data_IF_703363898383
#
_entry.id   IF_703363898383
#
_cell.length_a   1.000
_cell.length_b   1.000
_cell.length_c   1.000
_cell.angle_alpha   90.00
_cell.angle_beta   90.00
_cell.angle_gamma   90.00
#
_symmetry.space_group_name_H-M   'P 1'
#
loop_
_entity.id
_entity.type
_entity.pdbx_description
1 polymer ?
#
# COMPACT_ATOMS: atom_id res chain seq x y z
N UNK A 1 -65.42 9.50 42.49
CA UNK A 1 -64.33 10.02 41.41
C UNK A 1 -63.51 8.86 41.19
N UNK A 2 -63.43 9.15 39.67
CA UNK A 2 -63.02 8.03 38.91
C UNK A 2 -61.45 8.36 38.38
N UNK A 3 -60.36 7.21 38.70
CA UNK A 3 -59.12 7.87 38.06
C UNK A 3 -58.96 7.20 36.99
N UNK A 4 -58.03 8.03 35.96
CA UNK A 4 -57.97 7.91 34.52
C UNK A 4 -56.89 7.11 34.73
N UNK A 5 -56.83 6.34 33.77
CA UNK A 5 -55.64 4.99 33.34
C UNK A 5 -55.22 5.79 31.85
N UNK A 6 -53.64 6.00 32.27
CA UNK A 6 -52.56 6.51 31.54
C UNK A 6 -52.06 5.08 30.73
N UNK A 7 -52.55 5.23 29.84
CA UNK A 7 -51.73 4.36 28.75
C UNK A 7 -50.13 5.16 28.00
N UNK A 8 -49.29 4.16 28.49
CA UNK A 8 -47.94 5.04 28.34
C UNK A 8 -47.39 3.47 27.06
N UNK A 9 -47.61 3.97 26.06
CA UNK A 9 -47.40 3.17 24.72
C UNK A 9 -46.09 3.77 24.58
N UNK A 10 -45.64 2.27 24.98
CA UNK A 10 -43.75 2.27 25.01
C UNK A 10 -43.01 2.32 23.23
N UNK A 11 -43.21 3.21 22.65
CA UNK A 11 -42.42 2.97 20.88
C UNK A 11 -40.77 2.74 21.12
N UNK A 12 -41.07 1.26 20.72
CA UNK A 12 -40.16 0.45 20.64
C UNK A 12 -39.15 1.47 19.14
N UNK A 13 -38.40 2.05 19.24
CA UNK A 13 -37.23 2.43 18.35
C UNK A 13 -36.24 1.14 18.16
N UNK A 14 -36.72 0.61 17.15
CA UNK A 14 -35.68 -0.49 16.31
C UNK A 14 -34.82 0.39 15.72
N UNK A 15 -33.59 0.61 16.54
CA UNK A 15 -32.50 0.95 15.84
C UNK A 15 -31.67 -0.39 15.05
N UNK A 16 -32.17 -0.21 13.76
CA UNK A 16 -31.79 -1.33 12.80
C UNK A 16 -30.26 -0.73 12.45
N UNK A 17 -29.52 -1.37 13.39
CA UNK A 17 -27.67 -1.23 13.26
C UNK A 17 -27.61 -1.98 11.58
N UNK A 18 -27.71 -1.57 10.74
CA UNK A 18 -27.01 -1.95 9.71
C UNK A 18 -25.81 -2.02 9.90
N UNK A 19 -25.49 -2.83 9.61
CA UNK A 19 -23.79 -3.55 9.94
C UNK A 19 -24.03 -3.05 8.25
N UNK A 20 -23.67 -1.96 7.67
CA UNK A 20 -22.62 -2.18 6.45
C UNK A 20 -21.80 -3.40 6.36
N UNK A 21 -21.97 -4.31 5.69
CA UNK A 21 -20.97 -5.00 5.22
C UNK A 21 -20.21 -4.52 3.88
N UNK A 22 -20.04 -3.11 4.16
CA UNK A 22 -19.49 -2.34 3.19
C UNK A 22 -17.57 -2.94 3.06
N UNK A 23 -17.46 -4.48 1.98
CA UNK A 23 -16.49 -5.25 1.68
C UNK A 23 -15.62 -3.97 0.99
N UNK A 24 -15.12 -3.19 2.19
CA UNK A 24 -14.40 -1.75 2.35
C UNK A 24 -12.67 -2.83 2.01
N UNK A 25 -12.03 -3.37 1.17
CA UNK A 25 -11.06 -4.33 1.22
C UNK A 25 -9.98 -3.59 2.09
N UNK A 26 -8.76 -3.85 2.17
CA UNK A 26 -7.94 -3.70 3.00
C UNK A 26 -6.83 -2.21 3.12
N UNK A 27 -7.55 -1.54 2.47
CA UNK A 27 -7.25 -0.25 2.01
C UNK A 27 -5.86 -0.37 0.93
N UNK A 28 -4.85 0.54 0.88
CA UNK A 28 -3.43 0.58 0.37
C UNK A 28 -2.79 0.05 1.24
N UNK A 29 -2.20 -1.38 0.25
CA UNK A 29 -1.05 -2.45 0.78
C UNK A 29 0.09 -2.34 -0.14
N UNK A 30 0.88 -2.52 0.54
CA UNK A 30 2.38 -3.29 -0.39
C UNK A 30 1.96 -4.86 -0.57
N UNK A 31 2.20 -4.72 -2.05
CA UNK A 31 1.73 -5.87 -3.07
C UNK A 31 2.79 -6.99 -2.85
N UNK A 32 4.49 -6.75 -4.12
CA UNK A 32 4.97 -6.96 -4.12
C UNK A 32 6.29 -6.30 -4.03
N UNK A 33 7.81 -6.67 -4.25
CA UNK A 33 8.62 -5.88 -4.22
C UNK A 33 9.98 -6.90 -5.13
N UNK A 34 10.58 -5.91 -5.46
CA UNK A 34 12.36 -6.63 -5.98
C UNK A 34 13.84 -5.55 -5.39
N UNK A 35 14.17 -5.92 -4.50
CA UNK A 35 15.45 -5.88 -4.16
C UNK A 35 16.84 -5.71 -4.34
N UNK A 36 16.66 -6.18 -5.34
CA UNK A 36 17.60 -6.77 -6.58
C UNK A 36 17.67 -7.18 -7.71
N UNK A 37 17.26 -6.28 -8.86
CA UNK A 37 16.95 -6.49 -10.44
C UNK A 37 18.01 -6.18 -11.49
N UNK A 38 18.22 -6.67 -11.97
CA UNK A 38 18.96 -7.14 -13.27
C UNK A 38 18.78 -6.96 -14.17
N UNK A 39 17.48 -8.26 -14.44
CA UNK A 39 16.90 -8.58 -15.64
C UNK A 39 15.59 -8.21 -15.63
N UNK A 40 14.35 -8.14 -14.81
CA UNK A 40 12.95 -7.69 -14.45
C UNK A 40 13.02 -6.98 -13.43
N UNK A 41 12.63 -5.16 -13.57
CA UNK A 41 11.77 -5.52 -15.16
C UNK A 41 12.14 -3.76 -14.99
N UNK A 42 12.33 -2.87 -16.30
CA UNK A 42 13.10 -1.50 -16.65
C UNK A 42 11.71 -0.43 -16.05
N UNK A 43 12.33 0.53 -15.40
CA UNK A 43 11.65 1.57 -15.66
C UNK A 43 11.39 2.23 -16.96
N UNK A 44 10.85 3.58 -17.09
CA UNK A 44 10.83 4.36 -18.03
C UNK A 44 11.82 4.49 -19.03
N UNK A 45 13.37 5.01 -18.58
CA UNK A 45 14.46 4.91 -18.83
C UNK A 45 15.13 3.68 -19.02
N UNK A 46 14.88 2.96 -19.12
CA UNK A 46 14.89 1.56 -19.31
C UNK A 46 16.35 0.88 -18.18
N UNK A 47 16.24 1.45 -17.32
CA UNK A 47 16.60 1.04 -15.97
C UNK A 47 16.27 -0.08 -15.35
N UNK A 48 17.51 -1.25 -14.57
CA UNK A 48 16.36 -1.89 -14.04
C UNK A 48 17.22 -1.88 -12.54
N UNK A 49 16.24 -0.87 -12.05
CA UNK A 49 15.95 -0.56 -10.14
C UNK A 49 15.02 -1.17 -9.68
N UNK A 50 15.22 -1.12 -8.17
CA UNK A 50 14.46 -1.89 -7.07
C UNK A 50 13.36 -1.08 -7.12
N UNK A 51 12.35 -1.67 -6.81
CA UNK A 51 10.96 -0.86 -6.83
C UNK A 51 10.24 -2.05 -5.55
N UNK A 52 8.72 -1.00 -5.59
CA UNK A 52 7.74 -1.30 -4.52
C UNK A 52 6.84 -0.98 -5.50
N UNK A 53 5.71 -2.25 -5.09
CA UNK A 53 4.17 -2.33 -5.88
C UNK A 53 3.41 -1.87 -4.75
N UNK A 54 2.64 -1.04 -4.48
CA UNK A 54 1.41 -0.92 -3.74
C UNK A 54 0.26 -1.49 -4.83
N UNK A 55 -0.49 -1.84 -4.03
CA UNK A 55 -2.40 -2.57 -4.55
C UNK A 55 -3.44 -1.31 -4.00
N UNK A 56 -4.38 -0.83 -4.23
CA UNK A 56 -5.14 -0.54 -3.69
C UNK A 56 -6.41 -1.15 -3.92
N UNK A 57 -6.59 -2.22 -2.33
CA UNK A 57 -7.51 -3.29 -2.08
C UNK A 57 -9.27 -2.33 -1.66
N UNK A 58 -9.21 -1.08 -2.03
CA UNK A 58 -10.33 -0.45 -1.64
C UNK A 58 -11.32 -0.57 -3.02
N UNK A 59 -12.60 -0.15 -2.41
CA UNK A 59 -13.80 0.32 -3.73
C UNK A 59 -13.57 1.94 -4.13
N UNK A 60 -12.28 2.18 -3.39
CA UNK A 60 -12.39 3.91 -4.28
C UNK A 60 -10.56 4.09 -4.75
N UNK A 61 -10.71 5.08 -5.53
CA UNK A 61 -9.22 5.75 -6.16
C UNK A 61 -8.69 6.22 -4.50
N UNK A 62 -7.27 6.14 -4.36
CA UNK A 62 -6.73 6.61 -3.28
C UNK A 62 -5.55 7.43 -4.19
N UNK A 63 -4.72 8.30 -3.76
CA UNK A 63 -3.79 9.61 -3.99
C UNK A 63 -2.53 9.11 -2.91
N UNK A 64 -1.60 8.50 -3.34
CA UNK A 64 -0.59 8.87 -2.55
C UNK A 64 0.49 9.81 -2.76
N UNK A 65 0.12 10.36 -3.18
CA UNK A 65 0.83 12.04 -3.33
C UNK A 65 0.78 12.51 -1.86
N UNK A 66 1.98 13.07 -0.70
CA UNK A 66 1.81 13.61 0.44
C UNK A 66 1.99 12.40 1.68
N UNK A 67 2.14 10.99 1.20
CA UNK A 67 2.57 9.78 2.05
C UNK A 67 3.98 9.88 2.15
N UNK A 68 4.24 9.17 3.09
CA UNK A 68 5.80 8.62 3.27
C UNK A 68 6.19 7.59 2.88
N UNK A 69 7.61 7.77 2.73
CA UNK A 69 8.12 6.13 2.42
C UNK A 69 9.16 5.68 2.96
N UNK A 70 9.60 4.95 3.67
CA UNK A 70 11.23 4.65 4.35
C UNK A 70 11.29 3.16 4.13
N UNK A 71 12.61 2.74 4.24
CA UNK A 71 13.33 1.75 4.14
C UNK A 71 13.52 1.02 5.96
N UNK A 72 13.47 2.08 6.52
CA UNK A 72 14.29 2.46 7.79
C UNK A 72 13.08 2.18 9.17
N UNK A 73 12.93 1.72 10.06
CA UNK A 73 12.00 1.55 11.51
C UNK A 73 12.54 2.93 12.08
N UNK A 74 11.31 3.36 12.34
CA UNK A 74 11.88 4.79 13.04
C UNK A 74 12.52 5.87 12.60
N UNK A 75 12.60 6.01 11.29
CA UNK A 75 13.67 7.18 10.38
C UNK A 75 12.92 8.32 11.01
N UNK A 76 13.67 9.55 11.53
CA UNK A 76 13.27 10.87 11.40
C UNK A 76 12.93 11.56 10.16
N UNK A 77 12.95 11.12 9.22
CA UNK A 77 13.44 11.55 7.41
C UNK A 77 13.01 10.86 6.55
N UNK A 78 11.77 10.49 6.37
CA UNK A 78 11.38 9.39 5.93
C UNK A 78 11.18 10.11 4.69
N UNK A 79 11.07 9.57 3.50
CA UNK A 79 10.95 10.48 2.05
C UNK A 79 9.58 10.38 1.89
N UNK A 80 9.56 11.70 1.62
CA UNK A 80 8.04 12.04 1.53
C UNK A 80 7.54 12.10 -0.76
N UNK A 81 6.17 11.42 -0.59
CA UNK A 81 5.91 11.43 -2.38
C UNK A 81 5.69 12.47 -2.49
N UNK A 82 6.20 12.94 -3.58
CA UNK A 82 5.19 14.44 -4.48
C UNK A 82 4.04 14.11 -4.91
N UNK A 83 3.15 15.07 -3.95
CA UNK A 83 2.29 15.79 -4.47
C UNK A 83 1.95 16.43 -5.65
N UNK A 84 2.85 16.51 -6.68
CA UNK A 84 2.84 17.75 -7.47
C UNK A 84 2.05 17.13 -8.60
N UNK A 85 1.86 15.96 -8.71
CA UNK A 85 1.59 15.12 -10.16
C UNK A 85 0.77 14.17 -9.44
N UNK A 86 -0.99 14.46 -9.15
CA UNK A 86 -2.19 13.29 -8.95
C UNK A 86 -2.54 12.60 -10.04
N UNK A 87 -2.08 12.60 -11.26
CA UNK A 87 -2.75 11.97 -12.16
C UNK A 87 -1.16 10.80 -12.38
N UNK A 88 0.15 10.68 -11.88
CA UNK A 88 1.12 9.68 -11.87
C UNK A 88 0.58 8.95 -10.43
N UNK A 89 0.47 9.75 -9.05
CA UNK A 89 -0.03 8.78 -7.69
C UNK A 89 -1.24 8.64 -7.19
N UNK A 90 -2.14 8.42 -8.52
CA UNK A 90 -3.54 8.24 -8.36
C UNK A 90 -3.59 6.47 -8.29
N UNK A 91 -4.12 5.84 -7.40
CA UNK A 91 -4.21 4.04 -8.06
C UNK A 91 -5.79 4.31 -7.55
N UNK A 92 -5.99 3.67 -8.89
CA UNK A 92 -8.03 3.21 -9.03
C UNK A 92 -7.95 2.03 -7.94
N UNK A 93 -9.33 1.91 -7.82
CA UNK A 93 -9.90 0.50 -7.09
C UNK A 93 -8.99 -0.43 -7.69
N UNK A 94 -8.65 -1.88 -7.47
CA UNK A 94 -7.96 -2.78 -7.57
C UNK A 94 -6.97 -2.45 -8.30
N UNK A 95 -6.47 -1.21 -8.72
CA UNK A 95 -5.24 -0.79 -9.26
C UNK A 95 -3.85 -0.99 -8.25
N UNK A 96 -2.82 -1.04 -9.05
CA UNK A 96 -1.39 -1.21 -8.73
C UNK A 96 -0.63 0.39 -8.96
N UNK A 97 0.40 0.61 -8.34
CA UNK A 97 1.45 1.61 -8.84
C UNK A 97 2.71 1.19 -8.25
N UNK A 98 3.85 1.18 -9.22
CA UNK A 98 5.37 1.34 -8.63
C UNK A 98 5.84 2.50 -8.30
N UNK A 99 6.26 2.07 -7.07
CA UNK A 99 7.85 3.25 -6.36
C UNK A 99 9.06 2.73 -6.66
N UNK A 100 9.79 3.35 -7.83
CA UNK A 100 10.78 3.14 -7.89
C UNK A 100 12.17 3.07 -7.06
N UNK A 101 12.94 2.66 -6.11
CA UNK A 101 13.64 2.86 -5.58
C UNK A 101 15.55 2.86 -6.10
N UNK A 102 15.32 3.75 -6.39
CA UNK A 102 16.78 3.97 -7.06
C UNK A 102 17.68 5.26 -6.66
N UNK A 103 17.07 6.23 -5.69
CA UNK A 103 17.49 7.60 -5.27
C UNK A 103 17.80 8.46 -6.75
N UNK A 104 17.16 8.46 -7.83
CA UNK A 104 16.97 9.68 -8.90
C UNK A 104 15.70 10.23 -9.14
N UNK A 105 15.56 10.80 -8.09
CA UNK A 105 13.99 11.98 -8.25
C UNK A 105 13.94 12.66 -9.31
N UNK A 106 15.30 12.54 -10.29
CA UNK A 106 14.79 13.33 -11.86
C UNK A 106 13.59 12.88 -12.91
N UNK A 107 13.70 11.43 -12.33
CA UNK A 107 13.05 10.88 -13.26
C UNK A 107 11.72 11.05 -13.11
N UNK A 108 11.28 11.31 -11.94
CA UNK A 108 9.94 11.91 -11.81
C UNK A 108 9.34 11.42 -10.06
N UNK A 109 7.74 11.81 -9.82
CA UNK A 109 7.72 11.71 -8.71
C UNK A 109 6.77 10.25 -8.02
N UNK A 110 7.39 9.40 -8.71
CA UNK A 110 7.26 7.44 -8.52
C UNK A 110 9.10 7.21 -8.18
N UNK A 111 9.86 8.13 -8.00
CA UNK A 111 11.52 7.49 -7.94
C UNK A 111 11.78 8.51 -7.03
N UNK A 112 11.88 7.51 -5.65
CA UNK A 112 12.34 7.33 -4.32
C UNK A 112 13.94 7.75 -4.03
N UNK A 113 14.08 8.48 -2.71
CA UNK A 113 15.63 8.98 -2.70
C UNK A 113 15.98 7.63 -1.26
N UNK A 114 15.34 6.40 -2.17
CA UNK A 114 15.95 5.07 -1.58
C UNK A 114 16.11 4.25 -2.05
N UNK A 115 17.52 3.25 -1.69
CA UNK A 115 17.56 2.20 -2.22
C UNK A 115 17.52 0.91 -1.70
N UNK A 116 17.24 -0.30 -2.48
CA UNK A 116 16.78 -1.50 -1.68
C UNK A 116 18.07 -1.98 -1.25
N UNK A 117 17.79 -3.07 -0.32
CA UNK A 117 19.06 -3.84 0.54
C UNK A 117 18.76 -5.50 -0.16
N UNK A 118 19.04 -5.77 -1.21
CA UNK A 118 18.85 -7.15 -0.76
C UNK A 118 19.32 -7.98 0.01
N UNK A 119 20.15 -7.53 0.79
CA UNK A 119 20.40 -8.34 2.32
C UNK A 119 19.70 -8.31 2.85
N UNK A 120 18.25 -7.57 2.97
CA UNK A 120 17.39 -7.52 3.71
C UNK A 120 17.46 -6.21 4.52
N UNK A 121 15.93 -5.78 5.20
CA UNK A 121 15.40 -4.20 5.66
C UNK A 121 13.93 -4.46 5.56
N UNK A 122 13.35 -3.18 6.00
CA UNK A 122 12.13 -3.09 5.86
C UNK A 122 11.40 -2.16 4.82
N UNK A 123 10.09 -2.10 4.44
CA UNK A 123 9.34 -1.06 3.79
C UNK A 123 8.69 -1.35 4.32
N UNK A 124 8.25 0.50 4.37
CA UNK A 124 7.29 1.61 5.30
C UNK A 124 6.60 2.04 4.61
N UNK A 125 5.25 2.62 4.47
CA UNK A 125 4.60 3.04 4.13
C UNK A 125 3.82 4.13 4.68
N UNK A 126 3.64 5.09 4.83
CA UNK A 126 3.07 5.97 6.10
C UNK A 126 2.36 6.91 5.82
N UNK A 127 1.10 7.56 6.41
CA UNK A 127 0.20 8.48 6.22
C UNK A 127 0.98 9.37 5.84
N UNK A 128 0.15 10.67 5.44
CA UNK A 128 0.62 12.03 5.34
C UNK A 128 0.79 12.62 6.59
N UNK A 129 0.69 12.32 7.51
CA UNK A 129 0.71 12.80 9.09
C UNK A 129 2.47 12.54 9.18
N UNK A 130 2.81 11.91 8.71
CA UNK A 130 4.61 11.24 8.92
C UNK A 130 4.74 10.46 10.19
N UNK A 131 3.71 9.76 10.47
CA UNK A 131 3.54 9.14 11.87
C UNK A 131 3.15 7.67 12.09
N UNK A 132 1.78 7.84 10.91
CA UNK A 132 0.64 6.99 10.95
C UNK A 132 1.00 5.62 9.75
N UNK A 133 1.73 4.31 10.33
CA UNK A 133 2.07 3.40 9.87
C UNK A 133 0.59 2.98 8.52
N UNK A 134 0.87 2.87 6.89
CA UNK A 134 -0.60 2.46 6.63
C UNK A 134 -0.17 1.05 6.64
N UNK A 135 1.39 0.28 5.74
CA UNK A 135 0.95 -0.95 6.03
C UNK A 135 3.06 -1.22 6.20
N UNK A 136 3.50 -2.35 6.34
CA UNK A 136 4.91 -2.15 6.33
C UNK A 136 5.01 -4.53 5.96
N UNK A 137 6.90 -4.49 5.73
CA UNK A 137 7.47 -5.50 5.81
C UNK A 137 8.61 -5.57 5.81
N UNK A 138 9.25 -6.23 6.74
CA UNK A 138 10.66 -6.60 6.91
C UNK A 138 10.98 -7.71 6.16
N UNK A 139 12.06 -7.73 5.55
CA UNK A 139 12.25 -8.85 4.65
C UNK A 139 13.58 -9.32 5.03
N UNK A 140 14.34 -10.74 4.25
CA UNK A 140 15.65 -10.92 4.73
C UNK A 140 16.04 -10.74 3.25
N UNK A 141 16.94 -11.62 3.42
CA UNK A 141 18.24 -11.56 2.09
C UNK A 141 17.03 -12.42 0.62
N UNK A 142 17.62 -11.69 -0.20
CA UNK A 142 16.94 -11.62 -1.25
C UNK A 142 17.56 -12.24 -2.31
N UNK A 143 17.10 -12.69 -3.45
CA UNK A 143 17.67 -13.68 -4.20
C UNK A 143 17.80 -12.28 -6.03
N UNK A 144 18.63 -11.98 -6.50
CA UNK A 144 18.52 -11.16 -7.81
C UNK A 144 17.24 -11.73 -8.44
N UNK A 145 16.74 -10.96 -9.13
CA UNK A 145 15.35 -11.00 -10.17
C UNK A 145 14.22 -12.02 -9.63
N UNK A 146 14.42 -12.49 -8.16
CA UNK A 146 13.65 -12.87 -7.55
C UNK A 146 12.84 -12.09 -6.90
N UNK A 147 11.28 -11.83 -6.85
CA UNK A 147 10.72 -10.43 -6.29
C UNK A 147 10.35 -11.29 -4.96
N UNK A 148 9.61 -10.66 -3.87
CA UNK A 148 8.37 -11.38 -3.43
C UNK A 148 7.05 -10.45 -2.57
N UNK A 149 6.09 -10.91 -2.44
CA UNK A 149 5.23 -10.37 -2.72
C UNK A 149 3.84 -11.01 -1.63
N UNK A 150 2.77 -10.57 -1.52
CA UNK A 150 1.54 -11.34 -0.90
C UNK A 150 1.14 -12.22 -1.83
N UNK A 151 0.68 -13.20 -0.67
CA UNK A 151 0.20 -14.62 -1.70
C UNK A 151 -1.05 -14.04 -1.61
N UNK A 152 -1.78 -14.56 -3.00
CA UNK A 152 -3.08 -13.32 -3.24
C UNK A 152 -4.22 -14.63 -2.58
N UNK A 153 -3.92 -15.82 -2.24
CA UNK A 153 -4.83 -16.76 -1.30
C UNK A 153 -4.82 -16.44 0.23
N UNK A 154 -3.85 -15.62 0.32
CA UNK A 154 -3.50 -15.37 2.13
C UNK A 154 -3.00 -14.10 1.77
N UNK A 155 -3.74 -13.08 2.17
CA UNK A 155 -2.88 -11.34 2.16
C UNK A 155 -1.95 -11.34 3.35
N UNK A 156 -1.77 -11.98 4.42
CA UNK A 156 -1.02 -12.38 5.31
C UNK A 156 0.02 -12.99 5.32
N UNK A 157 0.38 -13.33 4.41
CA UNK A 157 1.45 -14.62 3.62
C UNK A 157 1.90 -14.07 2.79
N UNK A 158 3.61 -13.71 2.99
CA UNK A 158 4.51 -13.49 2.21
C UNK A 158 5.66 -14.61 1.18
N UNK A 159 5.62 -14.55 -0.30
CA UNK A 159 6.07 -15.69 -0.87
C UNK A 159 7.04 -15.49 -1.83
N UNK A 160 7.80 -15.63 -2.33
CA UNK A 160 8.56 -15.24 -3.28
C UNK A 160 8.32 -15.91 -4.55
N UNK A 161 8.84 -15.06 -5.37
CA UNK A 161 8.43 -15.07 -7.37
C UNK A 161 9.43 -15.12 -8.07
N UNK A 162 9.47 -16.44 -8.89
CA UNK A 162 10.83 -16.84 -9.75
C UNK A 162 10.23 -15.50 -11.05
N UNK A 163 8.87 -14.94 -11.05
CA UNK A 163 8.73 -14.28 -12.22
C UNK A 163 7.76 -12.98 -11.52
N UNK A 164 8.98 -11.79 -11.22
CA UNK A 164 8.02 -10.68 -10.81
C UNK A 164 6.98 -10.62 -11.81
N UNK A 165 5.72 -9.97 -11.36
CA UNK A 165 4.65 -9.31 -11.61
C UNK A 165 3.98 -7.91 -11.48
N UNK A 166 4.86 -6.56 -11.57
CA UNK A 166 4.51 -5.70 -11.58
C UNK A 166 3.55 -5.06 -12.79
N UNK A 167 2.82 -4.24 -11.87
CA UNK A 167 1.23 -3.79 -12.75
C UNK A 167 0.21 -4.73 -12.91
N UNK A 168 0.41 -5.99 -12.14
CA UNK A 168 -0.34 -7.10 -12.30
C UNK A 168 -0.59 -7.87 -10.90
N UNK A 169 -1.59 -9.07 -10.83
CA UNK A 169 -1.49 -9.43 -9.91
C UNK A 169 -0.59 -11.07 -9.59
N UNK A 170 0.13 -11.01 -8.14
CA UNK A 170 1.15 -11.89 -8.09
C UNK A 170 0.09 -13.36 -8.27
N UNK A 171 0.87 -14.14 -9.09
CA UNK A 171 0.79 -15.44 -9.54
C UNK A 171 2.44 -16.50 -9.68
#
# INVERSE_FOLDING_TARGET
>A
MKKPIIFISTLLILFSCSKSDDNEGRGLIINEFLASNDFCCSDEEGDYDDWVELYNDSNSSIDIGGMYFTDTPNDEKPYLIPNTDSTKTKIPPGGYLILWCDDDQEQGVLHLSKKLKGSGESIILMESDGVTVVDSYSYESQTTDISMGRDPDNLDSWVFYENPTPGLPNK
#
